data_IF_952367506178
#
_entry.id   IF_952367506178
#
_cell.length_a   1.000
_cell.length_b   1.000
_cell.length_c   1.000
_cell.angle_alpha   90.00
_cell.angle_beta   90.00
_cell.angle_gamma   90.00
#
_symmetry.space_group_name_H-M   'P 1'
#
loop_
_entity.id
_entity.type
_entity.pdbx_description
1 polymer ?
#
# COMPACT_ATOMS: atom_id res chain seq x y z
N UNK A 1 19.25 -6.23 12.54
CA UNK A 1 18.10 -6.36 11.92
C UNK A 1 17.97 -6.95 10.60
N UNK A 2 17.03 -8.09 10.27
CA UNK A 2 17.57 -8.84 9.15
C UNK A 2 16.70 -7.62 7.70
N UNK A 3 17.77 -7.63 6.94
CA UNK A 3 17.63 -6.76 5.77
C UNK A 3 15.91 -6.61 5.36
N UNK A 4 15.05 -7.95 5.47
CA UNK A 4 13.89 -8.25 5.00
C UNK A 4 12.77 -7.70 5.96
N UNK A 5 13.22 -7.54 6.76
CA UNK A 5 12.36 -6.85 7.92
C UNK A 5 12.37 -5.17 7.39
N UNK A 6 13.03 -4.73 7.10
CA UNK A 6 13.38 -3.47 6.32
C UNK A 6 11.99 -3.07 5.79
N UNK A 7 12.62 -4.23 4.48
CA UNK A 7 11.55 -3.98 3.17
C UNK A 7 9.88 -3.79 3.46
N UNK A 8 9.47 -4.49 4.06
CA UNK A 8 8.13 -4.40 4.89
C UNK A 8 7.94 -2.98 4.85
N UNK A 9 8.44 -1.92 5.12
CA UNK A 9 8.38 -0.27 4.97
C UNK A 9 8.30 0.24 3.90
N UNK A 10 8.54 -0.65 2.55
CA UNK A 10 8.85 0.04 1.31
C UNK A 10 7.26 1.02 1.31
N UNK A 11 6.26 -0.85 1.02
CA UNK A 11 4.46 -0.50 0.29
C UNK A 11 4.08 0.59 1.21
N UNK A 12 4.11 0.77 2.48
CA UNK A 12 3.74 2.32 3.10
C UNK A 12 4.09 3.50 2.88
N UNK A 13 5.43 3.61 2.75
CA UNK A 13 6.41 4.66 2.53
C UNK A 13 6.33 5.13 1.17
N UNK A 14 6.14 3.71 0.17
CA UNK A 14 5.98 4.27 -1.39
C UNK A 14 3.98 5.04 -1.65
N UNK A 15 3.51 3.97 -1.22
CA UNK A 15 1.97 4.74 -0.83
C UNK A 15 1.82 6.01 -0.20
N UNK A 16 2.00 6.42 0.95
CA UNK A 16 2.27 7.52 1.15
C UNK A 16 3.02 8.67 0.43
N UNK A 17 4.43 8.39 -0.01
CA UNK A 17 5.02 8.79 -0.81
C UNK A 17 4.11 9.82 -2.02
N UNK A 18 3.15 8.49 -2.80
CA UNK A 18 2.68 8.51 -3.81
C UNK A 18 1.16 9.75 -3.68
N UNK A 19 0.39 9.29 -2.35
CA UNK A 19 -0.75 9.82 -2.01
C UNK A 19 -0.13 11.61 -1.65
N UNK A 20 0.86 11.75 -0.82
CA UNK A 20 1.58 12.82 -0.70
C UNK A 20 1.88 13.77 -1.87
N UNK A 21 2.33 13.47 -3.05
CA UNK A 21 3.13 14.33 -4.10
C UNK A 21 1.36 14.50 -4.59
N UNK A 22 0.72 13.49 -5.07
CA UNK A 22 -0.90 13.94 -5.29
C UNK A 22 -1.69 15.29 -4.75
N UNK A 23 -1.52 15.01 -3.41
CA UNK A 23 -2.31 16.47 -2.82
C UNK A 23 -1.46 17.67 -2.97
N UNK A 24 -0.05 17.66 -2.72
CA UNK A 24 0.65 18.68 -3.84
C UNK A 24 0.70 19.42 -4.34
N UNK A 25 0.44 18.25 -5.87
CA UNK A 25 0.18 18.29 -7.23
C UNK A 25 -1.31 19.08 -6.99
N UNK A 26 -2.45 18.46 -6.63
CA UNK A 26 -3.28 18.96 -6.79
C UNK A 26 -3.35 20.74 -5.86
N UNK A 27 -3.02 20.89 -4.96
CA UNK A 27 -2.95 22.32 -4.01
C UNK A 27 -1.59 23.15 -5.29
N UNK A 28 -0.78 22.60 -5.67
CA UNK A 28 0.12 23.78 -6.27
C UNK A 28 -0.63 23.55 -7.73
N UNK A 29 -1.70 23.37 -8.27
CA UNK A 29 -2.44 23.50 -9.53
C UNK A 29 -3.91 24.26 -8.52
N UNK A 30 -4.24 24.74 -8.19
CA UNK A 30 -4.88 25.60 -7.49
C UNK A 30 -4.16 27.09 -6.93
N UNK A 31 -3.06 26.73 -7.02
CA UNK A 31 -2.42 28.42 -6.80
C UNK A 31 -1.58 28.84 -8.30
N UNK A 32 -1.30 28.09 -9.41
CA UNK A 32 -1.05 28.10 -10.52
C UNK A 32 -1.58 27.72 -11.62
N UNK A 33 -3.68 27.74 -11.69
CA UNK A 33 -4.43 27.20 -12.43
C UNK A 33 -3.97 27.26 -14.20
N UNK A 34 -3.25 28.21 -14.41
CA UNK A 34 -2.87 28.52 -15.82
C UNK A 34 -1.99 27.66 -16.32
N UNK A 35 -0.72 27.01 -15.55
CA UNK A 35 -0.06 26.02 -15.68
C UNK A 35 -0.46 24.62 -16.68
N UNK A 36 -0.21 24.96 -17.50
CA UNK A 36 -0.34 23.40 -18.48
C UNK A 36 0.26 21.26 -18.08
N UNK A 37 1.48 22.17 -17.56
CA UNK A 37 2.60 20.83 -17.28
C UNK A 37 1.84 20.76 -15.84
N UNK A 38 1.16 21.19 -14.77
CA UNK A 38 1.03 21.00 -13.41
C UNK A 38 -0.95 20.19 -13.75
N UNK A 39 -1.51 20.69 -15.06
CA UNK A 39 -2.60 20.00 -15.36
C UNK A 39 -2.28 18.37 -16.25
N UNK A 40 -0.86 18.67 -16.92
CA UNK A 40 -0.62 17.18 -17.24
C UNK A 40 -0.78 16.26 -16.11
N UNK A 41 0.53 16.56 -15.13
CA UNK A 41 0.89 15.37 -13.66
C UNK A 41 -0.48 15.17 -12.96
N UNK A 42 -1.49 16.28 -12.42
CA UNK A 42 -2.28 15.80 -11.98
C UNK A 42 -3.32 14.77 -12.29
N UNK A 43 -3.92 15.43 -13.60
CA UNK A 43 -4.78 14.50 -14.65
C UNK A 43 -4.02 12.89 -15.01
N UNK A 44 -3.09 13.33 -15.05
CA UNK A 44 -2.25 12.10 -16.19
C UNK A 44 -1.67 10.97 -15.43
N UNK A 45 -0.59 11.59 -14.19
CA UNK A 45 0.07 10.55 -13.66
C UNK A 45 -0.83 10.13 -12.02
N UNK A 46 -1.34 11.21 -11.30
CA UNK A 46 -2.35 11.27 -10.25
C UNK A 46 -4.20 11.20 -10.46
N UNK A 47 -4.32 10.96 -11.85
CA UNK A 47 -5.58 10.50 -12.17
C UNK A 47 -6.26 9.92 -11.31
N UNK A 48 -5.57 8.68 -11.10
CA UNK A 48 -5.93 7.35 -10.28
C UNK A 48 -6.29 7.59 -8.76
N UNK A 49 -5.83 9.20 -8.05
CA UNK A 49 -6.03 9.44 -7.17
C UNK A 49 -7.46 10.20 -6.91
N UNK A 50 -7.80 10.83 -8.13
CA UNK A 50 -9.22 11.73 -8.62
C UNK A 50 -10.45 10.70 -8.29
N UNK A 51 -10.10 9.94 -9.30
CA UNK A 51 -11.01 8.39 -9.29
C UNK A 51 -11.54 7.64 -8.41
N UNK A 52 -10.02 7.55 -7.05
CA UNK A 52 -10.41 7.07 -6.02
C UNK A 52 -11.19 7.25 -4.96
N UNK A 53 -11.20 8.93 -5.08
CA UNK A 53 -11.87 9.72 -4.68
C UNK A 53 -13.35 10.38 -4.67
N UNK A 54 -13.47 10.45 -5.94
CA UNK A 54 -14.69 10.16 -6.23
C UNK A 54 -15.53 9.27 -6.27
N UNK A 55 -14.99 7.66 -6.21
CA UNK A 55 -15.82 6.74 -5.91
C UNK A 55 -15.95 6.39 -4.42
N UNK A 56 -15.27 6.75 -3.63
CA UNK A 56 -14.96 7.03 -1.87
C UNK A 56 -16.09 8.17 -1.44
N UNK A 57 -15.76 9.55 -2.09
CA UNK A 57 -16.98 10.52 -2.19
C UNK A 57 -18.91 9.81 -2.04
N UNK A 58 -19.03 8.93 -2.86
CA UNK A 58 -20.23 8.16 -2.87
C UNK A 58 -20.49 7.67 -1.26
N UNK A 59 -19.46 6.94 -0.48
CA UNK A 59 -19.83 5.97 0.32
C UNK A 59 -19.60 6.98 1.24
N UNK A 60 -18.44 8.03 1.55
CA UNK A 60 -17.68 8.89 2.90
C UNK A 60 -17.77 10.63 2.02
N UNK A 61 -18.63 11.54 2.80
CA UNK A 61 -18.38 12.49 2.49
C UNK A 61 -17.47 13.60 3.28
N UNK A 62 -16.14 13.31 2.99
CA UNK A 62 -15.12 13.73 3.62
C UNK A 62 -14.26 14.99 2.09
N UNK A 63 -13.93 16.17 2.08
CA UNK A 63 -14.15 16.81 1.27
C UNK A 63 -12.44 17.13 1.58
N UNK A 64 -11.92 16.50 0.36
CA UNK A 64 -10.06 16.70 0.42
C UNK A 64 -9.47 15.86 1.66
N UNK A 65 -8.14 15.17 1.22
CA UNK A 65 -7.55 14.81 2.25
C UNK A 65 -8.17 12.91 2.09
N UNK A 66 -9.10 12.71 2.15
CA UNK A 66 -9.58 11.25 2.40
C UNK A 66 -8.44 10.01 2.00
N UNK A 67 -7.53 10.35 1.13
CA UNK A 67 -6.88 9.34 0.68
C UNK A 67 -5.28 9.48 1.66
N UNK A 68 -5.20 10.29 1.42
CA UNK A 68 -3.94 10.75 2.32
C UNK A 68 -4.19 10.79 3.74
N UNK A 69 -5.43 10.83 4.31
CA UNK A 69 -5.67 10.65 6.06
C UNK A 69 -5.79 9.28 6.19
N UNK A 70 -5.80 8.03 5.22
CA UNK A 70 -5.61 6.81 5.40
C UNK A 70 -3.87 6.09 4.96
N UNK A 71 -3.71 6.81 4.44
CA UNK A 71 -2.12 6.90 4.00
C UNK A 71 -0.90 7.28 5.07
N UNK A 72 -1.23 8.18 5.70
CA UNK A 72 -0.96 8.65 6.84
C UNK A 72 -0.72 8.03 8.57
N UNK A 73 -1.88 7.57 8.75
CA UNK A 73 -1.89 6.31 9.70
C UNK A 73 -1.09 4.85 9.35
N UNK A 74 -1.45 4.93 8.18
CA UNK A 74 -0.76 3.84 7.76
C UNK A 74 0.87 3.83 8.02
N UNK A 75 1.46 4.92 7.82
CA UNK A 75 2.78 5.00 7.73
C UNK A 75 2.98 5.02 9.11
N UNK A 76 2.43 5.60 9.95
CA UNK A 76 3.03 5.64 11.47
C UNK A 76 2.56 4.41 12.06
N UNK A 77 1.91 3.33 11.65
CA UNK A 77 2.25 2.22 12.36
C UNK A 77 3.17 1.62 11.48
N UNK A 78 3.76 1.62 10.40
CA UNK A 78 4.83 1.19 9.45
C UNK A 78 5.58 1.55 10.68
N UNK A 79 6.07 3.26 10.49
CA UNK A 79 7.14 3.71 11.61
C UNK A 79 6.93 3.30 12.73
N UNK A 80 5.97 3.43 13.88
CA UNK A 80 5.66 2.38 15.07
C UNK A 80 6.55 1.27 15.18
N UNK A 81 6.35 0.31 14.36
CA UNK A 81 6.67 -1.03 14.05
C UNK A 81 8.03 -1.33 13.69
N UNK A 82 8.93 -0.45 13.06
CA UNK A 82 9.98 0.03 13.00
C UNK A 82 10.74 0.18 13.69
N UNK A 83 10.64 1.02 14.73
CA UNK A 83 11.10 1.56 15.97
C UNK A 83 10.76 0.51 17.45
N UNK A 84 9.49 0.21 17.37
CA UNK A 84 9.49 -0.59 18.51
C UNK A 84 10.15 -2.54 18.24
N UNK A 85 9.83 -2.17 16.77
CA UNK A 85 10.14 -4.16 16.43
C UNK A 85 9.05 -4.36 16.36
N UNK A 86 8.34 -4.20 16.72
CA UNK A 86 6.53 -4.68 16.80
C UNK A 86 6.11 -5.49 15.53
N UNK A 87 6.64 -6.97 14.96
CA UNK A 87 5.90 -7.40 14.32
C UNK A 87 4.71 -7.19 13.58
N UNK A 88 3.51 -7.53 14.52
CA UNK A 88 2.12 -7.50 14.74
C UNK A 88 1.35 -5.98 14.04
N UNK A 89 2.63 -4.99 14.25
CA UNK A 89 1.96 -3.70 13.95
C UNK A 89 2.19 -3.69 12.34
N UNK A 90 3.85 -3.65 12.16
CA UNK A 90 3.76 -3.86 10.82
C UNK A 90 3.43 -5.16 9.82
N UNK A 91 2.86 -5.84 10.36
CA UNK A 91 1.57 -6.71 9.75
C UNK A 91 0.63 -6.05 9.53
N UNK A 92 -0.07 -5.58 10.06
CA UNK A 92 -1.51 -4.51 10.09
C UNK A 92 -1.13 -3.74 8.97
N UNK A 93 0.19 -2.64 8.72
CA UNK A 93 0.23 -1.77 8.13
C UNK A 93 0.46 -2.45 7.02
N UNK A 94 0.98 -3.30 6.75
CA UNK A 94 1.53 -3.77 5.13
C UNK A 94 0.36 -4.05 4.41
N UNK A 95 -0.77 -5.12 5.40
CA UNK A 95 -2.08 -5.72 4.81
C UNK A 95 -3.09 -4.67 4.38
N UNK A 96 -3.02 -3.41 5.30
CA UNK A 96 -4.02 -2.25 4.98
C UNK A 96 -3.52 -1.67 4.06
N UNK A 97 -1.96 -1.68 3.58
CA UNK A 97 -1.41 -0.79 2.68
C UNK A 97 -1.83 -1.56 0.95
N UNK A 98 -1.56 -2.78 1.22
CA UNK A 98 -2.06 -3.84 0.21
C UNK A 98 -3.16 -3.56 -0.26
N UNK A 99 -4.86 -3.90 1.09
CA UNK A 99 -5.48 -3.56 0.44
C UNK A 99 -6.01 -2.31 -0.18
N UNK A 100 -5.04 -1.37 0.37
CA UNK A 100 -5.52 0.15 -0.43
C UNK A 100 -4.89 0.34 -2.08
N UNK A 101 -3.67 -0.24 -2.08
CA UNK A 101 -3.31 -0.72 -3.26
C UNK A 101 -4.82 -1.13 -4.21
N UNK A 102 -4.90 -2.42 -3.62
CA UNK A 102 -6.22 -3.00 -4.52
C UNK A 102 -7.48 -2.19 -4.43
N UNK A 103 -7.83 -1.15 -3.47
CA UNK A 103 -8.77 -0.18 -3.51
C UNK A 103 -8.55 0.65 -5.19
N UNK A 104 -7.57 1.05 -5.30
CA UNK A 104 -6.73 1.72 -6.08
C UNK A 104 -7.05 1.05 -7.08
N UNK A 105 -6.74 -0.18 -7.22
CA UNK A 105 -6.73 -0.96 -8.63
C UNK A 105 -8.40 -1.32 -9.03
N UNK A 106 -9.01 -1.54 -8.29
CA UNK A 106 -10.67 -1.55 -8.09
C UNK A 106 -11.14 0.14 -9.29
N UNK A 107 -10.50 0.83 -8.34
CA UNK A 107 -11.20 2.31 -8.61
C UNK A 107 -10.71 2.32 -10.23
N UNK A 108 -9.32 1.96 -10.48
CA UNK A 108 -9.10 2.02 -11.53
C UNK A 108 -9.97 1.62 -12.91
N UNK A 109 -10.33 0.38 -12.74
CA UNK A 109 -11.18 -0.27 -13.39
C UNK A 109 -12.48 -0.03 -13.57
N UNK A 110 -13.23 0.27 -12.18
CA UNK A 110 -14.48 0.59 -12.19
C UNK A 110 -14.64 1.84 -13.12
N UNK A 111 -13.78 2.66 -13.67
CA UNK A 111 -14.17 3.63 -14.17
C UNK A 111 -14.88 4.70 -13.50
N UNK A 112 -14.54 6.35 -13.93
CA UNK A 112 -15.26 7.29 -13.44
C UNK A 112 -16.91 7.16 -13.66
N UNK A 113 -17.80 7.99 -13.00
CA UNK A 113 -18.80 8.43 -13.39
C UNK A 113 -18.68 10.02 -14.30
N UNK A 114 -19.47 9.87 -14.80
CA UNK A 114 -19.47 11.19 -16.00
C UNK A 114 -19.75 12.28 -15.63
N UNK A 115 -19.47 12.99 -14.70
CA UNK A 115 -20.19 14.03 -14.33
C UNK A 115 -19.16 15.44 -14.07
N UNK A 116 -18.13 14.78 -14.51
CA UNK A 116 -16.97 16.36 -14.22
C UNK A 116 -16.24 15.98 -16.08
N UNK A 117 -16.62 15.19 -16.94
CA UNK A 117 -15.74 15.11 -18.53
C UNK A 117 -16.96 16.62 -19.31
N UNK A 118 -16.94 17.88 -18.86
CA UNK A 118 -17.54 18.74 -19.43
C UNK A 118 -16.29 19.70 -20.23
N UNK A 119 -16.01 19.14 -21.18
CA UNK A 119 -14.80 20.18 -22.19
C UNK A 119 -13.75 19.70 -22.36
N UNK A 120 -13.09 18.58 -21.60
CA UNK A 120 -11.68 17.79 -22.10
C UNK A 120 -12.15 16.85 -22.50
N UNK A 121 -12.18 16.28 -24.12
CA UNK A 121 -12.32 15.78 -25.14
C UNK A 121 -11.43 14.80 -24.76
N UNK A 122 -11.38 13.30 -25.56
CA UNK A 122 -11.11 11.76 -25.34
C UNK A 122 -9.54 11.75 -24.64
N UNK A 123 -8.92 12.32 -23.68
CA UNK A 123 -8.16 12.08 -23.59
C UNK A 123 -8.08 11.23 -22.11
N UNK A 124 -9.09 11.14 -21.48
CA UNK A 124 -9.72 10.72 -19.71
C UNK A 124 -9.16 8.74 -19.81
N UNK A 125 -8.05 8.58 -20.77
CA UNK A 125 -7.45 7.08 -20.75
C UNK A 125 -6.28 7.65 -20.43
N UNK A 126 -6.06 7.35 -18.91
CA UNK A 126 -4.68 7.32 -18.01
C UNK A 126 -3.64 6.91 -19.41
N UNK A 127 -2.85 7.05 -20.33
CA UNK A 127 -1.53 6.34 -21.13
C UNK A 127 -0.67 6.49 -19.99
N UNK A 128 -0.17 5.04 -20.20
CA UNK A 128 1.53 4.87 -19.55
C UNK A 128 1.47 5.43 -18.07
N UNK A 129 1.78 6.43 -18.23
CA UNK A 129 2.51 7.15 -16.83
C UNK A 129 1.76 7.15 -15.36
N UNK A 130 0.29 7.23 -15.71
CA UNK A 130 -0.64 6.55 -14.51
C UNK A 130 -0.56 5.18 -14.07
N UNK A 131 -0.31 3.93 -14.88
CA UNK A 131 -0.16 2.97 -15.09
C UNK A 131 1.26 2.32 -14.51
N UNK A 132 2.19 3.32 -14.55
CA UNK A 132 3.78 2.70 -14.23
C UNK A 132 3.68 3.42 -12.09
N UNK A 133 3.12 4.35 -12.39
CA UNK A 133 2.95 4.80 -10.52
C UNK A 133 2.00 3.47 -9.82
N UNK A 134 0.48 3.36 -11.11
CA UNK A 134 -0.18 2.62 -10.15
C UNK A 134 0.54 1.15 -9.74
N UNK A 135 1.42 0.39 -10.89
CA UNK A 135 2.36 -1.13 -11.33
C UNK A 135 3.43 -0.93 -9.46
N UNK A 136 3.81 0.41 -9.39
CA UNK A 136 5.02 0.89 -8.55
C UNK A 136 4.15 0.47 -7.12
N UNK A 137 3.36 1.14 -6.27
CA UNK A 137 2.40 1.12 -5.55
C UNK A 137 1.86 -0.35 -5.50
N UNK A 138 1.36 -0.86 -6.07
CA UNK A 138 0.79 -2.27 -6.35
C UNK A 138 2.20 -2.92 -5.65
N UNK A 139 3.12 -3.23 -6.71
CA UNK A 139 4.02 -4.11 -6.65
C UNK A 139 4.83 -3.94 -5.36
N UNK A 140 5.38 -2.26 -4.59
CA UNK A 140 5.60 -2.16 -3.92
C UNK A 140 4.95 -2.56 -2.14
N UNK A 141 3.29 -2.69 -2.41
CA UNK A 141 2.49 -3.35 -1.33
C UNK A 141 3.11 -4.90 -1.29
N UNK A 142 2.79 -5.35 -2.64
CA UNK A 142 2.57 -6.70 -2.95
C UNK A 142 3.78 -7.27 -2.15
N UNK A 143 4.97 -6.80 -2.80
CA UNK A 143 6.08 -6.70 -2.02
C UNK A 143 6.37 -6.98 -0.44
N UNK A 144 5.83 -6.07 0.01
CA UNK A 144 5.92 -5.61 1.52
C UNK A 144 5.04 -7.00 2.03
N UNK A 145 3.88 -7.07 2.03
CA UNK A 145 2.81 -8.17 1.97
C UNK A 145 3.54 -9.75 2.22
N UNK A 146 3.85 -9.98 0.76
CA UNK A 146 4.67 -11.33 0.25
C UNK A 146 6.17 -11.52 1.40
N UNK A 147 6.84 -10.48 1.73
CA UNK A 147 7.71 -10.58 3.04
C UNK A 147 7.44 -10.49 4.49
N UNK A 148 5.90 -10.44 4.90
CA UNK A 148 5.69 -10.61 5.76
C UNK A 148 5.08 -11.88 5.97
N UNK A 149 4.38 -12.52 4.84
CA UNK A 149 4.34 -14.03 4.85
C UNK A 149 5.59 -14.81 5.44
N UNK A 150 6.84 -14.88 4.25
CA UNK A 150 7.91 -15.58 4.36
C UNK A 150 8.51 -15.03 5.29
N UNK A 151 8.44 -13.94 6.49
CA UNK A 151 9.12 -14.02 8.12
C UNK A 151 7.88 -14.88 8.83
N UNK A 152 6.61 -15.00 8.55
CA UNK A 152 5.74 -15.73 9.39
C UNK A 152 6.08 -17.11 9.46
N UNK A 153 6.15 -17.38 8.14
CA UNK A 153 6.69 -18.95 7.75
C UNK A 153 8.11 -19.33 8.35
N UNK A 154 8.83 -18.84 8.51
CA UNK A 154 10.19 -18.83 8.81
C UNK A 154 10.04 -19.07 10.09
N UNK A 155 9.15 -17.92 11.04
CA UNK A 155 8.81 -18.30 12.64
C UNK A 155 8.13 -19.49 13.02
N UNK A 156 7.56 -20.02 11.74
CA UNK A 156 6.61 -21.14 12.27
C UNK A 156 7.11 -22.02 12.05
N UNK A 157 8.32 -22.32 11.06
CA UNK A 157 8.81 -23.76 10.85
C UNK A 157 10.19 -23.60 11.88
N UNK A 158 10.55 -22.30 12.30
CA UNK A 158 11.52 -22.43 13.55
C UNK A 158 11.04 -22.89 14.86
N UNK A 159 9.84 -22.84 15.02
CA UNK A 159 9.54 -23.53 16.41
C UNK A 159 8.92 -24.44 16.16
N UNK A 160 8.34 -25.53 14.87
CA UNK A 160 7.85 -26.89 14.48
C UNK A 160 9.40 -27.21 15.07
N UNK A 161 10.19 -26.81 14.18
CA UNK A 161 12.12 -27.41 14.17
C UNK A 161 12.27 -27.45 15.25
N UNK A 162 12.26 -26.65 16.70
CA UNK A 162 12.44 -26.83 17.93
C UNK A 162 11.59 -27.66 18.38
N UNK A 163 10.04 -27.50 18.17
CA UNK A 163 9.52 -28.38 19.43
C UNK A 163 10.22 -30.00 18.81
N UNK A 164 9.92 -30.46 17.28
CA UNK A 164 10.81 -31.70 16.79
C UNK A 164 12.02 -32.13 17.35
N UNK A 165 12.79 -31.26 17.41
CA UNK A 165 14.02 -31.35 18.32
C UNK A 165 13.82 -31.75 19.60
N UNK A 166 13.10 -31.39 20.51
CA UNK A 166 12.53 -31.34 21.99
C UNK A 166 12.25 -33.23 21.84
N UNK A 167 10.85 -33.31 20.98
CA UNK A 167 10.34 -34.47 21.03
C UNK A 167 11.31 -35.58 20.35
N UNK A 168 12.28 -35.76 19.94
CA UNK A 168 13.03 -36.37 19.32
C UNK A 168 13.99 -37.36 20.45
N UNK A 169 14.49 -36.80 21.25
CA UNK A 169 15.41 -37.07 22.56
C UNK A 169 14.51 -38.16 23.35
N UNK A 170 12.98 -37.56 23.80
CA UNK A 170 12.05 -38.08 24.67
C UNK A 170 11.79 -39.97 23.66
N UNK A 171 11.56 -39.50 22.58
CA UNK A 171 10.76 -40.96 21.64
C UNK A 171 11.97 -42.07 21.90
N UNK A 172 13.54 -41.83 21.96
CA UNK A 172 14.35 -42.89 21.65
C UNK A 172 14.69 -43.54 22.80
N UNK A 173 14.15 -42.69 24.28
CA UNK A 173 14.55 -43.13 25.79
C UNK A 173 13.75 -44.06 25.81
N UNK A 174 12.10 -43.66 25.50
CA UNK A 174 10.53 -44.60 25.35
C UNK A 174 10.87 -45.59 24.75
N UNK A 175 11.78 -46.07 23.19
CA UNK A 175 11.94 -47.20 22.54
C UNK A 175 13.27 -48.04 23.60
N UNK A 176 13.37 -47.67 24.48
CA UNK A 176 14.84 -48.91 24.81
C UNK A 176 14.48 -49.20 25.93
N UNK A 177 13.48 -48.48 26.99
CA UNK A 177 12.76 -49.07 28.37
C UNK A 177 11.62 -50.40 27.37
N UNK A 178 11.14 -50.55 26.90
CA UNK A 178 10.50 -51.23 25.61
C UNK A 178 11.49 -52.93 25.11
#
# INVERSE_FOLDING_TARGET
>A
MNRLFKLQFLGPCVLFLATLSAELAALALQYSPTSELLWFVNLRIFGIFQRSHALLGDYVAIDGFQLFGIALPLLVLACVGLVTKARPVFTVATHMSAGYAGFLLYAWHAGSPTTAQASLGPFAIPTGAGLYLMATILGACLLSFAITHLLYFQAVGQEIGALARWLRPRWTIASTEA
#
